data_IF_157153168255
#
_entry.id   IF_157153168255
#
_cell.length_a   1.000
_cell.length_b   1.000
_cell.length_c   1.000
_cell.angle_alpha   90.00
_cell.angle_beta   90.00
_cell.angle_gamma   90.00
#
_symmetry.space_group_name_H-M   'P 1'
#
loop_
_entity.id
_entity.type
_entity.pdbx_description
1 polymer ?
#
# COMPACT_ATOMS: atom_id res chain seq x y z
N UNK A 1 -12.68 12.44 -18.52
CA UNK A 1 -11.07 12.40 -18.70
C UNK A 1 -10.91 11.16 -19.90
N UNK A 2 -10.44 11.48 -20.77
CA UNK A 2 -10.12 10.48 -22.08
C UNK A 2 -9.95 8.86 -21.54
N UNK A 3 -10.84 7.98 -21.64
CA UNK A 3 -9.78 6.71 -21.06
C UNK A 3 -8.69 6.10 -22.15
N UNK A 4 -8.04 7.08 -23.44
CA UNK A 4 -7.04 6.59 -23.85
C UNK A 4 -5.70 7.55 -22.74
N UNK A 5 -6.26 7.97 -21.71
CA UNK A 5 -5.22 8.92 -20.66
C UNK A 5 -4.94 8.09 -19.38
N UNK A 6 -5.77 7.24 -19.39
CA UNK A 6 -5.80 6.25 -18.35
C UNK A 6 -4.92 4.88 -18.65
N UNK A 7 -5.33 4.49 -20.11
CA UNK A 7 -4.43 3.56 -20.60
C UNK A 7 -3.01 3.66 -20.64
N UNK A 8 -2.98 5.05 -21.09
CA UNK A 8 -1.31 5.73 -20.96
C UNK A 8 -0.28 5.40 -19.42
N UNK A 9 -1.08 5.85 -18.97
CA UNK A 9 -0.57 5.80 -17.01
C UNK A 9 -0.35 4.44 -16.74
N UNK A 10 -1.55 3.76 -16.80
CA UNK A 10 -1.09 2.31 -16.39
C UNK A 10 0.18 1.95 -16.74
N UNK A 11 0.25 2.12 -18.55
CA UNK A 11 1.13 0.95 -18.56
C UNK A 11 2.83 2.03 -17.99
N UNK A 12 2.75 2.76 -18.18
CA UNK A 12 3.86 3.73 -16.96
C UNK A 12 4.06 2.98 -15.87
N UNK A 13 3.03 2.46 -14.74
CA UNK A 13 3.37 1.78 -13.47
C UNK A 13 3.95 0.58 -14.14
N UNK A 14 3.67 -0.04 -14.74
CA UNK A 14 4.43 -1.66 -15.90
C UNK A 14 5.66 -1.38 -16.06
N UNK A 15 6.14 0.02 -16.62
CA UNK A 15 6.83 -0.15 -17.11
C UNK A 15 8.18 0.47 -16.10
N UNK A 16 7.67 1.29 -15.06
CA UNK A 16 8.26 1.43 -13.32
C UNK A 16 8.77 0.40 -12.70
N UNK A 17 7.38 -0.74 -12.93
CA UNK A 17 7.60 -1.80 -12.23
C UNK A 17 8.93 -3.44 -12.74
N UNK A 18 9.08 -2.90 -14.13
CA UNK A 18 9.61 -3.89 -14.91
C UNK A 18 11.18 -3.61 -14.37
N UNK A 19 11.48 -1.89 -14.38
CA UNK A 19 13.04 -1.31 -14.17
C UNK A 19 12.63 -1.19 -12.33
N UNK A 20 11.95 -1.91 -11.66
CA UNK A 20 12.22 -1.79 -9.90
C UNK A 20 12.29 -0.67 -9.68
N UNK A 21 11.69 0.34 -10.22
CA UNK A 21 11.64 1.80 -9.63
C UNK A 21 10.32 1.95 -9.32
N UNK A 22 10.21 1.14 -8.17
CA UNK A 22 8.67 1.03 -7.14
C UNK A 22 8.33 1.99 -6.43
N UNK A 23 9.18 3.26 -6.28
CA UNK A 23 8.96 4.67 -5.57
C UNK A 23 7.94 5.32 -7.23
N UNK A 24 8.29 5.13 -8.00
CA UNK A 24 8.44 5.57 -9.21
C UNK A 24 6.50 5.26 -9.39
N UNK A 25 6.55 3.84 -9.41
CA UNK A 25 5.21 2.87 -10.06
C UNK A 25 4.09 2.76 -8.97
N UNK A 26 4.76 3.53 -7.92
CA UNK A 26 3.57 3.99 -6.68
C UNK A 26 2.96 5.36 -7.15
N UNK A 27 3.36 6.30 -7.53
CA UNK A 27 3.37 7.91 -7.22
C UNK A 27 2.62 7.43 -8.80
N UNK A 28 2.63 6.82 -9.71
CA UNK A 28 1.84 6.95 -10.81
C UNK A 28 0.63 5.94 -10.39
N UNK A 29 0.75 4.91 -9.88
CA UNK A 29 -0.43 4.24 -9.72
C UNK A 29 -1.21 4.49 -8.55
N UNK A 30 -0.88 5.91 -7.63
CA UNK A 30 -1.80 6.51 -7.07
C UNK A 30 -2.57 7.96 -7.36
N UNK A 31 -1.74 7.96 -8.51
CA UNK A 31 -2.41 9.73 -9.20
C UNK A 31 -3.45 8.43 -10.19
N UNK A 32 -3.28 7.46 -10.42
CA UNK A 32 -4.43 7.11 -11.55
C UNK A 32 -5.20 6.61 -10.29
N UNK A 33 -5.70 6.10 -9.24
CA UNK A 33 -6.37 5.63 -8.26
C UNK A 33 -7.02 7.24 -8.04
N UNK A 34 -6.55 8.52 -8.05
CA UNK A 34 -6.81 9.81 -7.69
C UNK A 34 -7.42 10.84 -8.86
N UNK A 35 -7.79 9.88 -9.42
CA UNK A 35 -7.70 10.50 -11.21
C UNK A 35 -8.89 10.06 -11.20
N UNK A 36 -9.23 8.74 -10.95
CA UNK A 36 -10.88 7.69 -10.96
C UNK A 36 -11.74 8.85 -9.92
N UNK A 37 -12.95 8.96 -10.55
CA UNK A 37 -13.75 9.35 -9.75
C UNK A 37 -14.15 8.64 -8.65
N UNK A 38 -14.41 9.17 -7.49
CA UNK A 38 -14.85 7.95 -6.36
C UNK A 38 -16.25 7.20 -6.69
N UNK A 39 -15.66 6.50 -6.80
CA UNK A 39 -17.13 5.60 -7.53
C UNK A 39 -17.81 5.20 -5.86
N UNK A 40 -18.34 5.38 -6.11
CA UNK A 40 -19.27 4.89 -4.77
C UNK A 40 -18.88 3.31 -4.49
N UNK A 41 -18.31 3.37 -3.08
CA UNK A 41 -17.94 1.81 -2.29
C UNK A 41 -18.03 0.97 -3.18
N UNK A 42 -17.10 -0.31 -3.81
CA UNK A 42 -17.35 -0.98 -4.65
C UNK A 42 -18.15 -2.27 -2.96
N UNK A 43 -19.55 -2.69 -4.03
CA UNK A 43 -20.33 -3.23 -2.91
C UNK A 43 -19.53 -4.77 -2.23
N UNK A 44 -19.55 -4.85 -1.27
CA UNK A 44 -18.41 -5.98 -0.75
C UNK A 44 -18.65 -7.01 -2.03
N UNK A 45 -17.39 -7.23 -2.28
CA UNK A 45 -17.44 -8.39 -3.02
C UNK A 45 -17.68 -8.79 -4.56
N UNK A 46 -17.52 -7.04 -5.17
CA UNK A 46 -17.51 -7.28 -6.98
C UNK A 46 -16.24 -6.83 -7.22
N UNK A 47 -15.67 -8.23 -8.36
CA UNK A 47 -14.36 -7.73 -9.20
C UNK A 47 -13.57 -7.38 -8.58
N UNK A 48 -11.86 -7.96 -8.35
CA UNK A 48 -10.86 -6.97 -8.73
C UNK A 48 -10.43 -6.33 -9.50
N UNK A 49 -10.14 -5.38 -8.51
CA UNK A 49 -10.20 -4.11 -9.81
C UNK A 49 -8.56 -4.06 -9.92
N UNK A 50 -8.21 -4.38 -11.31
CA UNK A 50 -6.59 -4.85 -11.52
C UNK A 50 -5.65 -3.69 -10.84
N UNK A 51 -5.95 -2.49 -10.94
CA UNK A 51 -5.22 -1.07 -10.41
C UNK A 51 -4.86 -1.15 -8.98
N UNK A 52 -5.64 -1.81 -8.10
CA UNK A 52 -5.96 -2.42 -6.83
C UNK A 52 -4.87 -3.17 -6.93
N UNK A 53 -4.95 -4.35 -7.32
CA UNK A 53 -3.97 -5.50 -7.08
C UNK A 53 -2.61 -4.83 -7.83
N UNK A 54 -2.87 -3.56 -8.64
CA UNK A 54 -1.25 -3.34 -9.06
C UNK A 54 -0.44 -2.53 -8.24
N UNK A 55 -1.71 -1.54 -7.27
CA UNK A 55 -1.03 -0.80 -6.43
C UNK A 55 -0.53 -2.02 -5.35
N UNK A 56 -1.44 -2.95 -4.82
CA UNK A 56 -0.73 -3.41 -3.69
C UNK A 56 0.43 -4.41 -3.72
N UNK A 57 0.52 -4.95 -5.26
CA UNK A 57 1.81 -5.77 -5.51
C UNK A 57 2.83 -4.52 -5.43
N UNK A 58 3.19 -3.40 -6.36
CA UNK A 58 3.86 -2.18 -5.93
C UNK A 58 4.16 -1.49 -4.52
N UNK A 59 3.53 -1.81 -3.91
CA UNK A 59 3.36 -1.13 -2.44
C UNK A 59 4.70 -2.72 -1.50
N UNK A 60 4.09 -3.63 -2.20
CA UNK A 60 4.67 -4.63 -0.97
C UNK A 60 6.05 -4.85 -1.83
N UNK A 61 6.41 -4.94 -3.02
CA UNK A 61 7.86 -4.68 -3.31
C UNK A 61 8.41 -3.58 -3.26
N UNK A 62 8.13 -2.27 -3.25
CA UNK A 62 8.57 -0.69 -2.85
C UNK A 62 8.80 -1.29 -0.81
N UNK A 63 8.16 -1.72 -0.18
CA UNK A 63 8.21 -2.16 1.01
C UNK A 63 9.23 -2.88 1.10
N UNK A 64 9.43 -4.43 0.51
CA UNK A 64 10.78 -4.94 0.17
C UNK A 64 12.04 -4.54 0.25
N UNK A 65 12.09 -3.50 -1.15
CA UNK A 65 13.43 -2.75 -0.97
C UNK A 65 13.99 -1.57 0.35
N UNK A 66 12.45 -1.47 0.51
CA UNK A 66 13.06 -0.24 1.45
C UNK A 66 13.34 -0.83 3.00
N UNK A 67 12.97 -2.48 2.89
CA UNK A 67 13.59 -3.31 4.00
C UNK A 67 14.80 -3.99 4.33
N UNK A 68 15.38 -4.02 2.57
CA UNK A 68 16.76 -4.51 2.37
C UNK A 68 17.35 -3.16 2.31
N UNK A 69 17.15 -1.99 2.22
CA UNK A 69 17.59 -0.42 2.01
C UNK A 69 17.93 -0.08 4.01
N UNK A 70 17.17 -0.90 4.66
CA UNK A 70 17.18 -0.97 6.34
C UNK A 70 16.26 0.46 6.74
N UNK A 71 15.67 0.69 5.65
CA UNK A 71 14.89 2.31 5.84
C UNK A 71 13.13 1.63 6.35
N UNK A 72 13.31 1.32 7.59
CA UNK A 72 11.91 0.50 7.93
C UNK A 72 10.86 1.46 8.55
N UNK A 73 11.24 2.42 8.72
CA UNK A 73 9.79 4.16 9.18
C UNK A 73 9.37 3.98 8.15
N UNK A 74 10.27 4.11 6.31
CA UNK A 74 9.53 4.36 5.28
C UNK A 74 8.71 3.26 4.60
N UNK A 75 9.02 1.89 5.53
CA UNK A 75 8.22 0.82 5.16
C UNK A 75 6.59 0.79 5.72
N UNK A 76 6.57 1.40 7.53
CA UNK A 76 5.34 1.96 7.40
C UNK A 76 4.41 2.83 7.00
N UNK A 77 5.04 4.13 6.40
CA UNK A 77 4.72 5.13 5.89
C UNK A 77 4.32 4.68 4.33
N UNK A 78 4.50 3.78 3.75
CA UNK A 78 4.26 3.52 2.45
C UNK A 78 3.40 2.42 2.91
N UNK A 79 3.31 1.52 3.76
CA UNK A 79 2.00 0.41 3.79
C UNK A 79 0.62 1.20 4.51
N UNK A 80 1.26 2.54 5.44
CA UNK A 80 -0.36 3.23 5.80
C UNK A 80 -0.65 3.76 4.58
N UNK A 81 -0.23 4.83 3.98
CA UNK A 81 -0.36 4.84 2.49
C UNK A 81 -1.42 4.20 1.66
N UNK A 82 -1.11 2.99 1.56
CA UNK A 82 -1.50 1.27 0.83
C UNK A 82 -2.81 1.40 1.64
N UNK A 83 -2.84 1.36 2.97
CA UNK A 83 -4.18 1.59 3.88
C UNK A 83 -5.07 2.29 3.82
N UNK A 84 -4.75 3.51 3.34
CA UNK A 84 -5.54 4.72 3.16
C UNK A 84 -6.52 4.68 1.52
N UNK A 85 -6.01 3.90 0.86
CA UNK A 85 -6.95 3.56 -0.48
C UNK A 85 -7.27 2.28 -0.05
N UNK A 86 -6.95 1.25 1.04
CA UNK A 86 -7.39 -0.23 0.89
C UNK A 86 -7.41 -0.56 2.14
N UNK A 87 -8.70 0.55 3.56
CA UNK A 87 -8.58 -0.18 4.45
C UNK A 87 -9.34 -1.55 4.84
N UNK A 88 -9.66 -2.03 4.20
CA UNK A 88 -10.28 -3.83 4.02
C UNK A 88 -9.59 -4.61 3.53
N UNK A 89 -8.73 -4.72 2.47
CA UNK A 89 -8.13 -5.22 1.97
C UNK A 89 -7.61 -6.17 3.19
N UNK A 90 -7.97 -7.65 2.70
CA UNK A 90 -7.22 -8.58 3.91
C UNK A 90 -5.98 -9.45 3.92
N UNK A 91 -5.55 -9.26 2.44
CA UNK A 91 -4.17 -9.12 1.86
C UNK A 91 -3.19 -8.31 2.69
N UNK A 92 -3.59 -7.52 1.29
CA UNK A 92 -2.42 -6.28 2.41
C UNK A 92 -2.47 -6.16 3.91
N UNK A 93 -3.55 -6.20 4.40
CA UNK A 93 -3.28 -6.20 6.04
C UNK A 93 -2.73 -7.37 6.67
N UNK A 94 -3.12 -8.51 5.78
CA UNK A 94 -2.11 -10.00 6.84
C UNK A 94 -0.60 -9.33 5.93
N UNK A 95 -0.52 -9.29 4.78
CA UNK A 95 1.20 -9.15 4.59
C UNK A 95 2.02 -7.74 5.24
N UNK A 96 0.79 -6.81 5.75
CA UNK A 96 1.56 -5.75 6.99
C UNK A 96 1.96 -6.43 8.26
N UNK A 97 0.63 -6.94 8.69
CA UNK A 97 0.76 -8.25 10.08
C UNK A 97 1.86 -8.92 10.27
N UNK A 98 2.31 -9.64 9.31
CA UNK A 98 3.62 -10.42 8.80
C UNK A 98 4.91 -9.77 9.15
N UNK A 99 4.93 -8.79 7.98
CA UNK A 99 6.20 -7.65 8.32
C UNK A 99 6.29 -6.80 9.91
N UNK A 100 5.22 -6.32 10.37
CA UNK A 100 5.47 -5.88 11.71
C UNK A 100 5.65 -7.22 12.48
N UNK A 101 5.16 -8.12 12.60
CA UNK A 101 5.89 -9.37 13.25
C UNK A 101 7.16 -9.50 13.40
N UNK A 102 7.59 -9.65 12.05
CA UNK A 102 8.63 -9.74 12.15
C UNK A 102 9.78 -8.81 12.53
N UNK A 103 9.28 -7.75 12.59
CA UNK A 103 10.06 -6.47 12.84
C UNK A 103 10.09 -6.27 14.32
N UNK A 104 9.07 -6.84 15.16
CA UNK A 104 8.60 -6.43 16.37
C UNK A 104 9.92 -7.81 17.34
N UNK A 105 10.15 -8.84 16.86
CA UNK A 105 10.94 -9.72 17.10
C UNK A 105 12.67 -9.41 16.53
N UNK A 106 12.42 -8.53 15.58
CA UNK A 106 14.41 -8.56 15.08
C UNK A 106 14.48 -7.29 15.90
N UNK A 107 14.10 -6.13 16.07
CA UNK A 107 14.35 -5.06 16.87
C UNK A 107 13.88 -4.96 18.20
N UNK A 108 13.99 -5.36 19.80
CA UNK A 108 13.90 -4.42 20.65
C UNK A 108 14.14 -2.97 20.75
N UNK A 109 14.23 -2.05 19.56
CA UNK A 109 14.27 -0.53 19.97
C UNK A 109 13.13 0.14 20.51
N UNK A 110 13.33 0.81 21.90
CA UNK A 110 11.86 1.75 21.93
C UNK A 110 11.13 2.71 21.01
N UNK A 111 12.02 3.38 20.72
CA UNK A 111 11.68 3.95 19.13
C UNK A 111 10.62 3.23 18.13
N UNK A 112 11.04 2.19 18.02
CA UNK A 112 10.31 1.16 17.17
C UNK A 112 8.69 0.32 17.89
N UNK A 113 8.87 0.56 19.11
CA UNK A 113 7.37 -0.15 19.96
C UNK A 113 6.14 0.96 19.10
N UNK A 114 6.93 2.58 20.01
CA UNK A 114 6.02 3.50 19.36
C UNK A 114 5.41 3.67 17.93
N UNK A 115 6.33 3.33 17.15
CA UNK A 115 5.78 3.23 15.60
C UNK A 115 4.71 2.27 15.47
N UNK A 116 4.72 1.01 15.98
CA UNK A 116 4.03 0.07 15.35
C UNK A 116 2.62 0.17 16.57
N UNK A 117 3.22 1.04 18.06
CA UNK A 117 1.58 1.24 18.61
C UNK A 117 0.48 2.25 17.77
N UNK A 118 1.61 3.44 17.27
CA UNK A 118 0.85 4.21 16.30
C UNK A 118 -0.10 3.73 15.05
N UNK A 119 0.90 2.66 14.20
CA UNK A 119 0.04 1.97 13.29
C UNK A 119 -0.86 0.29 14.00
N UNK A 120 -0.96 0.24 15.15
CA UNK A 120 -1.84 -0.78 15.40
C UNK A 120 -3.10 0.36 16.17
N UNK A 121 -3.01 1.75 16.48
CA UNK A 121 -3.46 2.38 16.77
C UNK A 121 -4.77 3.07 15.65
N UNK A 122 -3.89 2.96 15.00
CA UNK A 122 -4.28 3.79 13.54
C UNK A 122 -5.71 2.50 13.03
N UNK A 123 -4.93 1.24 13.32
CA UNK A 123 -5.48 0.23 11.93
C UNK A 123 -6.95 -0.23 13.37
N UNK A 124 -6.81 0.15 14.51
CA UNK A 124 -7.91 -0.17 14.79
C UNK A 124 -9.31 0.82 15.08
N UNK A 125 -9.02 2.22 14.45
CA UNK A 125 -9.63 3.34 13.79
C UNK A 125 -10.59 2.95 12.47
N UNK A 126 -9.90 2.00 11.81
CA UNK A 126 -10.78 0.88 10.95
C UNK A 126 -11.55 -0.30 11.36
N UNK A 127 -10.96 -0.51 12.05
CA UNK A 127 -11.94 -1.93 12.53
C UNK A 127 -13.13 -1.53 13.57
N UNK A 128 -13.48 -0.06 13.99
CA UNK A 128 -14.33 0.63 15.18
C UNK A 128 -15.87 0.95 14.14
N UNK A 129 -15.85 1.30 13.22
CA UNK A 129 -16.80 1.86 12.04
C UNK A 129 -17.75 0.50 12.36
N UNK A 130 -18.83 0.48 12.69
CA UNK A 130 -20.04 -0.59 12.65
C UNK A 130 -20.53 -0.57 11.17
#
# INVERSE_FOLDING_TARGET
MSSDEEIGELKDVYDFIAQAKFKKAFVCAAKVIDQRPPLARPPVGTDEDPIRELLMFTINKYADQLEQEGKIERVFEIIEQGLEYFPRHPELLNETGVRLQRYARGVFSLAFSVQVSNFLSFRRSFCTTP
#
